data_IF_893208549598
#
_entry.id   IF_893208549598
#
_cell.length_a   1.000
_cell.length_b   1.000
_cell.length_c   1.000
_cell.angle_alpha   90.00
_cell.angle_beta   90.00
_cell.angle_gamma   90.00
#
_symmetry.space_group_name_H-M   'P 1'
#
loop_
_entity.id
_entity.type
_entity.pdbx_description
1 polymer ?
#
# COMPACT_ATOMS: atom_id res chain seq x y z
N UNK A 1 11.49 -3.29 -68.32
CA UNK A 1 11.07 -4.66 -69.26
C UNK A 1 10.90 -5.54 -67.65
N UNK A 2 9.48 -5.40 -67.55
CA UNK A 2 8.83 -6.53 -67.84
C UNK A 2 8.50 -7.52 -66.49
N UNK A 3 7.95 -7.31 -65.75
CA UNK A 3 5.92 -8.15 -65.70
C UNK A 3 6.41 -9.43 -65.20
N UNK A 4 5.54 -9.65 -64.49
CA UNK A 4 4.28 -10.04 -63.83
C UNK A 4 3.77 -11.36 -62.39
N UNK A 5 3.07 -10.74 -61.59
CA UNK A 5 1.84 -10.62 -61.09
C UNK A 5 1.73 -12.02 -61.12
N UNK A 6 0.87 -12.15 -60.06
CA UNK A 6 -0.63 -12.95 -59.99
C UNK A 6 -1.05 -13.05 -58.19
N UNK A 7 -1.62 -11.95 -57.88
CA UNK A 7 -3.20 -11.57 -57.50
C UNK A 7 -3.96 -13.67 -57.27
N UNK A 8 -4.23 -13.53 -55.92
CA UNK A 8 -5.54 -13.85 -55.22
C UNK A 8 -6.82 -12.44 -54.55
N UNK A 9 -7.39 -12.47 -55.29
CA UNK A 9 -8.46 -12.06 -54.55
C UNK A 9 -10.10 -12.90 -54.15
N UNK A 10 -10.47 -11.52 -52.86
CA UNK A 10 -11.77 -11.60 -53.01
C UNK A 10 -12.22 -13.28 -51.32
N UNK A 11 -12.94 -13.00 -50.67
CA UNK A 11 -14.05 -12.03 -50.42
C UNK A 11 -15.48 -12.54 -51.10
N UNK A 12 -16.28 -13.66 -50.14
CA UNK A 12 -17.46 -13.80 -49.53
C UNK A 12 -18.05 -13.57 -48.54
N UNK A 13 -19.19 -12.31 -48.16
CA UNK A 13 -20.20 -12.77 -47.18
C UNK A 13 -21.37 -13.20 -47.43
N UNK A 14 -22.42 -13.53 -46.37
CA UNK A 14 -23.70 -14.03 -46.84
C UNK A 14 -24.86 -13.12 -45.88
N UNK A 15 -25.62 -12.47 -46.31
CA UNK A 15 -27.04 -11.71 -46.21
C UNK A 15 -28.61 -12.53 -46.40
N UNK A 16 -28.74 -12.74 -44.84
CA UNK A 16 -30.28 -12.67 -44.71
C UNK A 16 -31.02 -13.86 -44.97
N UNK A 17 -31.81 -14.65 -44.82
CA UNK A 17 -33.38 -15.06 -43.86
C UNK A 17 -33.57 -16.47 -43.34
N UNK A 18 -33.98 -16.34 -42.36
CA UNK A 18 -35.65 -15.47 -41.61
C UNK A 18 -36.30 -16.96 -41.70
N UNK A 19 -36.42 -17.66 -40.70
CA UNK A 19 -37.49 -18.46 -39.69
C UNK A 19 -37.18 -18.46 -38.54
N UNK A 20 -38.76 -17.48 -37.90
CA UNK A 20 -38.63 -17.50 -36.41
C UNK A 20 -39.00 -18.88 -35.77
N UNK A 21 -38.27 -18.72 -34.51
CA UNK A 21 -39.57 -19.06 -33.36
C UNK A 21 -39.13 -18.09 -32.30
N UNK A 22 -40.10 -18.17 -31.26
CA UNK A 22 -40.50 -16.90 -30.36
C UNK A 22 -40.50 -18.16 -29.55
N UNK A 23 -39.93 -18.06 -27.90
CA UNK A 23 -40.03 -17.91 -26.74
C UNK A 23 -39.49 -17.14 -25.36
N UNK A 24 -40.47 -16.82 -24.84
CA UNK A 24 -39.60 -15.29 -23.86
C UNK A 24 -39.25 -16.37 -22.95
N UNK A 25 -37.87 -15.57 -22.13
CA UNK A 25 -37.50 -15.32 -21.09
C UNK A 25 -38.49 -15.36 -19.99
N UNK A 26 -39.13 -15.96 -19.47
CA UNK A 26 -39.98 -15.60 -18.29
C UNK A 26 -39.24 -15.05 -17.38
N UNK A 27 -39.21 -13.86 -16.81
CA UNK A 27 -39.02 -12.89 -15.46
C UNK A 27 -40.19 -13.72 -14.30
N UNK A 28 -39.33 -13.73 -13.55
CA UNK A 28 -39.99 -14.43 -12.14
C UNK A 28 -40.05 -13.13 -11.20
N UNK A 29 -41.73 -12.78 -11.61
CA UNK A 29 -42.53 -12.21 -10.60
C UNK A 29 -42.72 -12.74 -9.54
N UNK A 30 -42.08 -12.20 -8.43
CA UNK A 30 -42.09 -12.37 -6.82
C UNK A 30 -43.62 -11.98 -6.77
N UNK A 31 -44.30 -13.15 -6.34
CA UNK A 31 -45.81 -13.39 -6.14
C UNK A 31 -46.07 -12.50 -4.70
N UNK A 32 -46.79 -11.60 -4.85
CA UNK A 32 -47.46 -10.97 -3.43
C UNK A 32 -48.36 -11.75 -2.74
N UNK A 33 -48.44 -12.88 -2.38
CA UNK A 33 -49.27 -13.37 -1.35
C UNK A 33 -49.72 -12.50 0.05
N UNK A 34 -50.71 -11.58 -0.15
CA UNK A 34 -50.97 -10.53 1.33
C UNK A 34 -51.32 -11.40 2.10
N UNK A 35 -50.48 -11.28 3.25
CA UNK A 35 -51.04 -11.75 4.93
C UNK A 35 -52.31 -10.82 5.24
N UNK A 36 -53.22 -10.79 5.46
CA UNK A 36 -54.05 -10.52 6.03
C UNK A 36 -53.53 -9.95 7.49
N UNK A 37 -52.87 -8.91 8.39
CA UNK A 37 -52.95 -8.68 9.06
C UNK A 37 -54.20 -8.25 10.32
N UNK A 38 -54.65 -9.40 10.69
CA UNK A 38 -55.32 -9.21 11.97
C UNK A 38 -55.03 -8.27 12.73
N UNK A 39 -55.48 -7.03 13.08
CA UNK A 39 -55.15 -6.15 13.68
C UNK A 39 -55.37 -6.95 15.50
N UNK A 40 -54.15 -7.06 16.00
CA UNK A 40 -53.78 -7.30 17.43
C UNK A 40 -52.50 -7.91 17.93
N UNK A 41 -52.55 -6.40 18.16
CA UNK A 41 -50.47 -6.32 18.89
C UNK A 41 -50.12 -5.73 19.60
N UNK A 42 -50.47 -4.51 19.61
CA UNK A 42 -49.84 -3.45 20.14
C UNK A 42 -48.99 -3.55 21.84
N UNK A 43 -49.31 -4.45 22.27
CA UNK A 43 -48.91 -4.91 23.69
C UNK A 43 -47.67 -5.72 23.49
N UNK A 44 -47.05 -6.19 22.40
CA UNK A 44 -45.84 -7.28 22.15
C UNK A 44 -44.70 -5.24 22.75
N UNK A 45 -44.31 -5.13 21.65
CA UNK A 45 -43.19 -4.03 21.03
C UNK A 45 -42.88 -3.65 22.30
N UNK A 46 -44.39 -2.78 23.23
CA UNK A 46 -43.44 -2.03 24.04
C UNK A 46 -43.13 -2.60 25.45
N UNK A 47 -43.13 -3.68 25.68
CA UNK A 47 -42.49 -4.60 26.72
C UNK A 47 -41.25 -5.33 26.53
N UNK A 48 -41.08 -5.22 25.09
CA UNK A 48 -39.36 -5.90 24.71
C UNK A 48 -38.57 -4.55 25.16
N UNK A 49 -39.02 -3.12 24.80
CA UNK A 49 -38.30 -2.31 24.83
C UNK A 49 -38.26 -1.62 26.44
N UNK A 50 -39.16 -1.80 27.36
CA UNK A 50 -39.27 -1.37 28.52
C UNK A 50 -38.44 -2.38 29.34
N UNK A 51 -38.14 -3.63 29.15
CA UNK A 51 -37.22 -4.59 30.04
C UNK A 51 -36.28 -4.63 29.56
N UNK A 52 -35.95 -4.62 28.00
CA UNK A 52 -34.69 -5.18 28.03
C UNK A 52 -33.25 -3.55 27.75
N UNK A 53 -34.19 -2.77 27.28
CA UNK A 53 -32.96 -1.23 27.45
C UNK A 53 -32.65 -1.14 28.77
N UNK A 54 -33.49 -1.10 30.04
CA UNK A 54 -33.11 -0.70 31.65
C UNK A 54 -31.75 -1.91 31.43
N UNK A 55 -32.12 -3.66 31.28
CA UNK A 55 -30.94 -4.43 31.53
C UNK A 55 -29.87 -4.19 30.98
N UNK A 56 -29.82 -4.09 29.26
CA UNK A 56 -28.77 -3.81 28.99
C UNK A 56 -27.47 -2.06 29.19
N UNK A 57 -28.24 -1.42 29.30
CA UNK A 57 -27.77 0.10 29.96
C UNK A 57 -27.17 -0.42 31.54
N UNK A 58 -27.73 -1.38 32.42
CA UNK A 58 -27.17 -1.46 33.90
C UNK A 58 -25.54 -2.71 33.27
N UNK A 59 -25.92 -3.60 32.47
CA UNK A 59 -24.75 -4.59 32.48
C UNK A 59 -23.87 -3.70 31.32
N UNK A 60 -23.71 -2.32 30.63
CA UNK A 60 -22.74 -1.67 30.03
C UNK A 60 -22.21 -0.70 31.11
N UNK A 61 -23.13 -0.22 32.16
CA UNK A 61 -22.11 0.91 33.38
C UNK A 61 -21.46 -0.39 33.85
N UNK A 62 -21.99 -1.42 34.49
CA UNK A 62 -21.24 -2.42 34.91
C UNK A 62 -19.52 -2.40 34.66
N UNK A 63 -19.72 -3.09 33.35
CA UNK A 63 -18.48 -3.00 31.93
C UNK A 63 -17.77 -1.46 32.21
N UNK A 64 -18.33 -0.74 32.11
CA UNK A 64 -17.22 0.77 32.23
C UNK A 64 -16.83 0.72 33.32
N UNK A 65 -17.61 0.51 34.64
CA UNK A 65 -16.67 1.03 36.21
C UNK A 65 -15.51 -0.25 36.08
N UNK A 66 -15.70 -1.52 35.96
CA UNK A 66 -14.67 -2.06 35.29
C UNK A 66 -12.92 -2.05 34.92
N UNK A 67 -13.64 -1.11 33.63
CA UNK A 67 -12.81 -0.98 32.64
C UNK A 67 -12.28 0.42 33.01
N UNK A 68 -12.60 1.72 34.60
CA UNK A 68 -12.09 2.73 34.63
C UNK A 68 -11.21 2.12 35.59
N UNK A 69 -11.54 1.10 36.53
CA UNK A 69 -10.82 0.61 37.69
C UNK A 69 -9.53 0.25 37.31
N UNK A 70 -9.62 -1.08 36.49
CA UNK A 70 -8.00 -1.22 35.53
C UNK A 70 -7.11 -0.46 34.95
N UNK A 71 -7.83 0.83 34.48
CA UNK A 71 -7.30 1.65 33.87
C UNK A 71 -6.28 2.61 34.64
N UNK A 72 -6.93 2.54 36.06
CA UNK A 72 -6.71 3.63 37.04
C UNK A 72 -5.30 2.57 37.58
N UNK A 73 -5.36 1.41 38.06
CA UNK A 73 -4.41 0.52 38.63
C UNK A 73 -3.12 0.36 37.37
N UNK A 74 -3.51 0.36 36.17
CA UNK A 74 -2.23 0.42 35.41
C UNK A 74 -1.72 2.03 35.03
N UNK A 75 -2.47 2.86 35.32
CA UNK A 75 -1.51 4.35 35.26
C UNK A 75 -1.16 4.27 37.00
N UNK A 76 -1.16 3.93 38.28
CA UNK A 76 -0.58 3.96 39.05
C UNK A 76 0.74 2.98 39.28
N UNK A 77 0.88 2.13 38.59
CA UNK A 77 2.25 0.88 38.26
C UNK A 77 3.45 1.79 37.71
N UNK A 78 2.74 3.16 36.67
CA UNK A 78 3.56 3.63 35.51
C UNK A 78 4.80 5.16 35.92
N UNK A 79 4.35 5.43 37.31
CA UNK A 79 5.04 6.49 38.21
C UNK A 79 6.82 5.90 38.45
N UNK A 80 7.90 6.17 37.82
CA UNK A 80 8.82 5.89 38.49
C UNK A 80 9.37 6.77 39.39
N UNK A 81 9.19 5.52 41.22
CA UNK A 81 9.79 6.74 42.21
C UNK A 81 11.24 7.19 42.22
N UNK A 82 11.66 8.06 41.87
CA UNK A 82 12.72 8.39 42.08
C UNK A 82 13.25 8.96 43.34
N UNK A 83 14.04 7.72 44.15
CA UNK A 83 14.43 8.26 45.33
C UNK A 83 15.70 9.02 45.30
N UNK A 84 16.05 9.92 46.64
CA UNK A 84 17.43 10.89 46.79
C UNK A 84 18.05 9.77 47.04
N UNK A 85 19.44 9.49 46.43
CA UNK A 85 20.31 8.96 47.03
C UNK A 85 21.84 10.05 47.62
N UNK A 86 21.50 9.76 49.08
CA UNK A 86 22.53 10.14 50.19
C UNK A 86 23.83 10.49 49.84
N UNK A 87 24.58 11.68 49.43
CA UNK A 87 26.35 11.83 49.77
C UNK A 87 26.38 11.04 50.88
N UNK A 88 27.32 10.11 50.84
CA UNK A 88 28.06 9.86 51.91
C UNK A 88 29.68 9.24 51.54
N UNK A 89 30.88 10.68 52.25
CA UNK A 89 32.17 10.95 51.79
C UNK A 89 33.30 9.93 52.81
N UNK A 90 34.09 8.56 52.06
CA UNK A 90 35.02 8.22 52.70
C UNK A 90 35.80 7.96 51.56
N UNK A 91 36.76 8.39 51.87
CA UNK A 91 37.97 8.16 51.21
C UNK A 91 38.57 6.69 51.26
N UNK A 92 39.36 5.58 50.33
CA UNK A 92 40.15 5.01 51.04
C UNK A 92 41.09 4.82 49.43
N UNK A 93 42.53 5.00 49.43
CA UNK A 93 43.49 4.50 48.78
C UNK A 93 44.02 3.30 48.93
N UNK A 94 43.48 2.98 47.55
CA UNK A 94 44.77 1.83 47.32
C UNK A 94 44.94 1.75 46.15
N UNK A 95 46.05 1.34 45.39
CA UNK A 95 47.06 0.82 44.00
C UNK A 95 46.21 -0.07 43.16
N UNK A 96 46.13 0.20 41.84
CA UNK A 96 45.80 -1.06 40.48
C UNK A 96 45.28 -0.32 39.70
N UNK A 97 45.79 0.24 39.05
CA UNK A 97 45.81 0.80 37.76
C UNK A 97 45.26 -0.25 36.50
N UNK A 98 43.98 -0.53 36.29
CA UNK A 98 43.54 -1.14 34.79
C UNK A 98 42.58 -0.34 34.70
N UNK A 99 42.27 0.92 33.89
CA UNK A 99 41.48 1.64 33.22
C UNK A 99 40.34 -0.07 32.82
N UNK A 100 39.56 0.04 33.41
CA UNK A 100 38.16 -0.38 32.78
C UNK A 100 37.71 0.41 32.38
N UNK A 101 37.88 0.90 31.36
CA UNK A 101 37.16 1.41 30.49
C UNK A 101 35.62 0.86 30.23
N UNK A 102 34.76 1.66 31.29
CA UNK A 102 32.91 1.22 31.20
C UNK A 102 33.18 1.79 29.66
N UNK A 103 32.70 0.73 29.10
CA UNK A 103 31.82 1.27 27.40
C UNK A 103 30.40 1.85 28.29
N UNK A 104 30.51 3.43 28.05
CA UNK A 104 28.89 4.30 27.71
C UNK A 104 28.56 3.48 26.88
N UNK A 105 27.55 2.90 26.82
CA UNK A 105 26.39 2.32 25.87
C UNK A 105 25.69 3.71 25.64
N UNK A 106 26.21 4.15 24.95
CA UNK A 106 25.53 5.34 23.68
C UNK A 106 23.87 4.39 23.95
N UNK A 107 23.12 4.64 24.98
CA UNK A 107 21.99 4.14 25.36
C UNK A 107 20.79 4.96 25.72
N UNK A 108 21.04 6.42 24.69
CA UNK A 108 19.94 6.78 23.58
C UNK A 108 19.63 6.05 22.50
N UNK A 109 18.24 4.85 22.13
CA UNK A 109 17.64 4.52 20.81
C UNK A 109 18.11 5.45 20.05
N UNK A 110 18.75 5.48 19.02
CA UNK A 110 19.03 5.65 17.97
C UNK A 110 17.59 6.11 17.80
N UNK A 111 16.56 6.72 17.95
CA UNK A 111 15.51 6.87 17.00
C UNK A 111 15.59 6.41 15.50
N UNK A 112 14.95 5.54 15.12
CA UNK A 112 15.35 5.74 13.12
C UNK A 112 13.78 4.43 13.04
N UNK A 113 13.60 5.29 11.44
CA UNK A 113 12.54 4.66 10.75
C UNK A 113 13.31 4.63 9.45
N UNK A 114 12.21 3.45 8.65
CA UNK A 114 12.47 2.95 7.46
C UNK A 114 11.53 3.15 6.43
N UNK A 115 11.71 3.37 5.13
CA UNK A 115 10.77 3.60 4.35
C UNK A 115 11.38 3.28 2.66
N UNK A 116 10.54 2.40 2.04
CA UNK A 116 10.54 2.33 0.67
C UNK A 116 10.32 3.75 0.29
N UNK A 117 11.76 3.97 -0.77
CA UNK A 117 10.87 4.92 -2.04
C UNK A 117 10.96 4.23 -3.47
N UNK A 118 9.82 4.23 -4.27
CA UNK A 118 9.33 3.83 -5.38
C UNK A 118 10.02 4.30 -6.46
N UNK A 119 9.99 3.33 -7.59
CA UNK A 119 10.62 4.62 -9.17
C UNK A 119 12.74 4.85 -8.45
N UNK A 120 12.76 5.02 -7.43
CA UNK A 120 14.17 5.18 -7.57
C UNK A 120 15.38 4.46 -6.50
N UNK A 121 16.65 4.56 -7.19
CA UNK A 121 17.59 3.61 -6.73
C UNK A 121 18.50 4.31 -5.66
N UNK A 122 18.15 5.18 -5.35
CA UNK A 122 18.84 6.16 -3.94
C UNK A 122 17.37 7.15 -3.15
N UNK A 123 18.05 7.15 -2.10
CA UNK A 123 17.18 7.77 -0.63
C UNK A 123 17.58 9.16 -0.77
N UNK A 124 17.40 9.78 -1.63
CA UNK A 124 17.98 12.01 -1.48
C UNK A 124 18.77 11.88 -0.65
N UNK A 125 19.28 13.03 -0.25
CA UNK A 125 19.72 13.71 0.99
C UNK A 125 19.46 13.53 2.27
N UNK A 126 18.40 13.37 2.61
CA UNK A 126 17.53 13.43 3.85
C UNK A 126 17.74 12.00 4.40
N UNK A 127 17.81 11.23 3.66
CA UNK A 127 17.76 9.73 4.47
C UNK A 127 19.06 8.72 3.66
N UNK A 128 19.44 8.08 4.54
CA UNK A 128 20.77 6.94 3.91
C UNK A 128 20.27 5.75 2.64
N UNK A 129 20.49 5.59 1.99
CA UNK A 129 20.03 4.15 1.07
C UNK A 129 21.03 2.81 2.21
N UNK A 130 19.62 1.62 2.54
CA UNK A 130 20.41 0.61 3.32
C UNK A 130 20.48 -0.26 2.17
N UNK A 131 19.47 -0.29 1.06
CA UNK A 131 19.85 -0.67 0.11
C UNK A 131 18.73 -0.70 -1.62
N UNK A 132 19.10 -1.15 -2.65
CA UNK A 132 18.41 -0.68 -3.89
C UNK A 132 18.09 -1.81 -4.06
N UNK A 133 16.93 -1.66 -5.51
CA UNK A 133 17.09 -2.78 -6.04
C UNK A 133 15.41 -2.82 -7.04
N UNK A 134 14.74 -3.86 -7.32
CA UNK A 134 13.65 -4.35 -7.98
C UNK A 134 12.47 -3.98 -7.73
N UNK A 135 11.34 -3.25 -7.93
CA UNK A 135 10.44 -3.99 -7.19
C UNK A 135 9.55 -5.05 -7.77
N UNK A 136 9.69 -5.91 -7.10
CA UNK A 136 8.24 -7.23 -7.35
C UNK A 136 7.38 -7.74 -6.66
N UNK A 137 6.35 -8.10 -6.90
CA UNK A 137 4.98 -8.93 -6.27
C UNK A 137 4.76 -9.90 -7.53
N UNK A 138 3.31 -10.62 -7.19
CA UNK A 138 2.66 -11.50 -7.61
C UNK A 138 2.20 -11.49 -9.08
N UNK A 139 2.02 -11.72 -10.02
CA UNK A 139 1.30 -11.53 -11.08
C UNK A 139 0.33 -10.91 -11.18
N UNK A 140 -0.14 -9.98 -12.32
CA UNK A 140 -1.56 -9.49 -12.29
C UNK A 140 -2.63 -10.25 -12.79
N UNK A 141 -2.40 -11.50 -13.49
CA UNK A 141 -3.60 -12.70 -13.81
C UNK A 141 -3.65 -13.65 -13.03
N UNK A 142 -3.10 -13.64 -11.59
CA UNK A 142 -2.67 -14.65 -10.78
C UNK A 142 -4.18 -14.61 -9.89
N UNK A 143 -5.02 -15.56 -9.53
CA UNK A 143 -5.97 -14.96 -8.30
C UNK A 143 -5.14 -15.09 -7.06
N UNK A 144 -3.80 -15.52 -6.79
CA UNK A 144 -3.69 -15.66 -5.82
C UNK A 144 -1.88 -15.32 -5.65
N UNK A 145 -1.30 -15.56 -4.60
CA UNK A 145 -0.24 -14.91 -4.14
C UNK A 145 0.23 -13.66 -3.22
N UNK A 146 1.97 -13.05 -3.15
CA UNK A 146 1.12 -12.02 -2.81
C UNK A 146 1.02 -10.83 -3.43
N UNK A 147 0.09 -9.77 -2.55
CA UNK A 147 -0.26 -8.77 -3.15
C UNK A 147 0.62 -7.34 -2.76
N UNK A 148 1.29 -7.62 -1.96
CA UNK A 148 2.50 -6.18 -1.29
C UNK A 148 3.43 -6.35 -2.41
N UNK A 149 3.14 -4.88 -3.07
CA UNK A 149 5.39 -4.46 -3.66
C UNK A 149 6.20 -4.90 -2.82
N UNK A 150 7.08 -5.27 -3.10
CA UNK A 150 8.76 -5.42 -1.97
C UNK A 150 9.36 -5.11 -3.11
N UNK A 151 10.82 -4.23 -2.25
CA UNK A 151 11.70 -4.08 -3.03
C UNK A 151 13.27 -5.28 -3.27
N UNK A 152 13.42 -5.98 -4.44
CA UNK A 152 13.85 -7.31 -4.02
C UNK A 152 15.31 -6.58 -4.19
N UNK A 153 16.39 -6.97 -4.00
CA UNK A 153 18.06 -6.35 -4.13
C UNK A 153 18.43 -7.29 -5.38
N UNK A 154 18.94 -6.57 -6.31
CA UNK A 154 19.96 -7.09 -6.89
C UNK A 154 21.09 -7.87 -6.75
N UNK A 155 21.60 -7.76 -5.94
CA UNK A 155 23.07 -7.79 -5.62
C UNK A 155 22.59 -8.64 -4.18
N UNK A 156 23.68 -9.48 -4.08
CA UNK A 156 23.86 -10.85 -2.75
C UNK A 156 22.19 -11.95 -2.47
N UNK A 157 21.66 -12.35 -3.39
CA UNK A 157 20.97 -12.88 -3.08
C UNK A 157 21.41 -14.30 -2.95
N UNK A 158 20.39 -14.24 -2.07
CA UNK A 158 21.07 -15.88 -1.43
C UNK A 158 19.68 -17.05 -1.77
N UNK A 159 20.37 -18.11 -1.68
CA UNK A 159 19.53 -19.37 -1.52
C UNK A 159 19.56 -20.52 -0.83
N UNK A 160 18.73 -21.15 -0.08
CA UNK A 160 18.92 -22.26 0.86
C UNK A 160 18.10 -23.55 -0.24
N UNK A 161 19.06 -24.89 -0.17
CA UNK A 161 18.37 -25.73 -0.73
C UNK A 161 17.47 -25.57 -2.11
N UNK A 162 17.72 -25.15 -2.76
CA UNK A 162 16.90 -24.44 -4.50
C UNK A 162 16.63 -26.16 -4.95
N UNK A 163 15.24 -26.28 -5.72
CA UNK A 163 14.67 -27.41 -6.21
C UNK A 163 14.73 -26.47 -7.60
N UNK A 164 15.67 -26.71 -8.63
CA UNK A 164 15.47 -26.14 -10.02
C UNK A 164 13.99 -26.77 -10.73
N UNK A 165 13.71 -25.89 -11.45
CA UNK A 165 12.38 -25.43 -12.30
C UNK A 165 10.96 -24.59 -11.15
N UNK A 166 9.86 -24.97 -12.04
CA UNK A 166 8.89 -24.55 -11.67
C UNK A 166 7.92 -25.39 -10.71
N UNK A 167 7.91 -25.11 -9.54
CA UNK A 167 7.45 -26.14 -8.49
C UNK A 167 5.65 -25.43 -8.43
N UNK A 168 5.46 -24.61 -8.76
CA UNK A 168 3.92 -24.06 -9.11
C UNK A 168 3.40 -23.31 -7.63
N UNK A 169 4.43 -23.05 -6.34
CA UNK A 169 3.92 -22.46 -4.84
C UNK A 169 3.25 -21.50 -5.17
N UNK A 170 4.31 -20.22 -5.35
CA UNK A 170 3.87 -18.88 -5.23
C UNK A 170 5.38 -18.31 -6.50
N UNK A 171 4.52 -17.21 -7.04
CA UNK A 171 5.53 -16.89 -7.65
C UNK A 171 6.23 -15.17 -7.62
N UNK A 172 7.13 -14.75 -7.60
CA UNK A 172 7.52 -13.33 -7.54
C UNK A 172 7.89 -13.01 -8.89
N UNK A 173 7.50 -11.86 -9.31
CA UNK A 173 7.70 -11.22 -10.53
C UNK A 173 8.26 -9.41 -10.47
N UNK A 174 9.21 -9.37 -11.37
CA UNK A 174 9.48 -7.98 -11.55
C UNK A 174 7.94 -6.71 -11.82
N UNK A 175 7.91 -5.83 -11.17
CA UNK A 175 7.20 -4.38 -11.42
C UNK A 175 7.15 -3.85 -12.87
N UNK A 176 6.17 -3.54 -13.55
CA UNK A 176 6.38 -2.60 -14.80
C UNK A 176 5.16 -1.41 -14.19
N UNK A 177 6.01 -0.02 -14.94
CA UNK A 177 5.07 1.12 -15.12
C UNK A 177 4.14 0.66 -16.32
N UNK A 178 2.52 0.83 -16.30
CA UNK A 178 1.64 0.50 -16.69
C UNK A 178 1.02 1.99 -16.81
N UNK A 179 1.14 2.74 -18.10
CA UNK A 179 0.62 4.59 -18.56
C UNK A 179 0.21 4.18 -19.77
N UNK A 180 -0.93 5.07 -19.85
CA UNK A 180 -1.71 5.44 -21.09
C UNK A 180 -1.30 6.61 -22.21
N UNK A 181 -0.16 7.36 -21.55
CA UNK A 181 0.31 8.87 -21.82
C UNK A 181 1.46 9.04 -21.26
N UNK A 182 2.39 10.07 -22.20
CA UNK A 182 3.78 10.62 -21.03
C UNK A 182 3.28 12.19 -20.16
N UNK A 183 4.08 12.23 -19.78
CA UNK A 183 4.02 13.55 -18.74
C UNK A 183 3.23 14.07 -17.59
N UNK A 184 3.42 12.69 -16.65
CA UNK A 184 2.87 12.39 -15.24
C UNK A 184 4.46 12.21 -14.39
N UNK A 185 5.20 11.50 -15.06
CA UNK A 185 6.82 12.01 -14.26
C UNK A 185 7.87 12.61 -15.11
N UNK A 186 8.56 13.34 -14.05
CA UNK A 186 9.53 13.59 -14.49
C UNK A 186 10.51 13.09 -15.20
N UNK A 187 11.43 13.03 -16.55
CA UNK A 187 12.40 12.54 -17.32
C UNK A 187 13.21 13.41 -16.93
N UNK A 188 13.63 14.07 -15.98
CA UNK A 188 15.43 14.08 -15.96
C UNK A 188 16.07 12.87 -15.21
N UNK A 189 15.64 12.00 -14.49
CA UNK A 189 16.26 11.03 -14.34
C UNK A 189 15.98 9.61 -14.58
N UNK A 190 15.33 9.64 -15.99
CA UNK A 190 15.36 8.95 -16.67
C UNK A 190 16.52 8.87 -18.00
N UNK A 191 17.24 7.83 -17.81
CA UNK A 191 19.05 8.13 -18.39
C UNK A 191 18.98 7.94 -19.60
N UNK A 192 18.40 8.03 -20.97
CA UNK A 192 18.17 8.50 -22.22
C UNK A 192 18.39 10.02 -22.44
N UNK A 193 17.43 10.73 -21.80
CA UNK A 193 17.08 12.02 -22.00
C UNK A 193 16.12 11.84 -23.20
N UNK A 194 15.70 10.85 -24.24
CA UNK A 194 14.57 10.58 -24.94
C UNK A 194 13.71 9.78 -25.02
N UNK A 195 13.62 9.37 -23.61
CA UNK A 195 12.54 8.95 -22.74
C UNK A 195 11.93 10.16 -21.99
N UNK A 196 10.14 9.72 -21.92
CA UNK A 196 9.52 10.59 -21.52
C UNK A 196 8.26 9.98 -20.83
N UNK A 197 7.89 8.70 -21.04
CA UNK A 197 7.56 8.08 -20.80
C UNK A 197 7.61 6.69 -20.07
N UNK A 198 7.46 5.90 -19.15
CA UNK A 198 8.40 4.92 -17.96
C UNK A 198 7.76 3.66 -18.11
N UNK A 199 6.62 3.83 -19.35
CA UNK A 199 6.04 2.64 -19.27
C UNK A 199 6.41 1.67 -19.87
N UNK A 200 6.40 0.41 -19.27
CA UNK A 200 7.00 -0.95 -19.78
C UNK A 200 8.45 -0.79 -19.23
N UNK A 201 8.85 -0.18 -18.49
CA UNK A 201 10.16 -0.33 -17.86
C UNK A 201 10.01 -1.27 -16.23
N UNK A 202 10.54 -1.89 -16.09
CA UNK A 202 11.23 -2.25 -14.48
C UNK A 202 11.17 -1.38 -13.48
N UNK A 203 10.58 -1.34 -12.55
CA UNK A 203 10.47 -0.24 -11.21
C UNK A 203 10.98 -0.18 -10.50
N UNK A 204 12.18 0.46 -10.20
CA UNK A 204 13.46 0.48 -9.58
C UNK A 204 12.68 0.76 -7.77
N UNK A 205 13.43 0.44 -6.99
CA UNK A 205 13.35 1.01 -5.56
C UNK A 205 14.58 1.21 -4.44
N UNK A 206 13.93 1.66 -3.51
CA UNK A 206 15.31 2.02 -2.45
C UNK A 206 14.64 1.67 -1.14
N UNK A 207 15.41 1.21 -0.37
CA UNK A 207 14.66 0.90 1.41
C UNK A 207 15.44 2.07 2.07
N UNK A 208 15.05 2.73 2.69
CA UNK A 208 15.64 4.46 3.27
C UNK A 208 15.68 4.19 5.11
N UNK A 209 17.24 4.56 5.17
CA UNK A 209 16.59 4.80 6.55
C UNK A 209 17.19 6.18 6.95
N UNK A 210 16.13 6.81 8.20
CA UNK A 210 16.24 8.12 8.37
C UNK A 210 16.42 7.80 10.30
N UNK A 211 16.74 9.43 10.35
CA UNK A 211 17.07 9.41 11.74
C UNK A 211 16.03 10.37 12.39
N UNK A 212 14.80 9.82 12.53
CA UNK A 212 13.61 10.37 12.53
C UNK A 212 12.41 9.48 13.23
N UNK A 213 11.78 9.68 13.78
CA UNK A 213 10.72 9.02 14.55
C UNK A 213 9.81 8.13 14.14
N UNK A 214 8.94 9.10 12.99
CA UNK A 214 7.98 8.51 12.62
C UNK A 214 7.91 8.60 11.00
N UNK A 215 7.14 7.79 10.40
CA UNK A 215 7.03 8.23 8.94
C UNK A 215 5.66 8.03 8.75
N UNK A 216 5.26 8.53 7.57
CA UNK A 216 3.93 8.88 6.86
C UNK A 216 3.97 9.07 5.14
N UNK A 217 3.06 7.75 4.79
CA UNK A 217 2.77 8.05 3.15
C UNK A 217 1.08 8.74 3.50
N UNK A 218 1.28 10.11 2.70
CA UNK A 218 -0.39 10.92 2.63
C UNK A 218 -1.00 10.68 1.24
N UNK A 219 -1.65 10.43 0.76
CA UNK A 219 -2.70 10.67 -0.57
C UNK A 219 -3.03 11.80 -1.01
N UNK A 220 -2.91 11.59 -1.87
CA UNK A 220 -3.59 13.22 -2.70
C UNK A 220 -3.09 14.54 -2.25
N UNK A 221 -1.76 14.55 -2.02
CA UNK A 221 -1.08 15.11 -1.27
C UNK A 221 0.42 15.88 -1.72
N UNK A 222 0.82 16.82 -2.36
CA UNK A 222 2.43 16.83 -2.63
C UNK A 222 3.44 17.65 -1.57
N UNK A 223 2.62 17.85 -0.50
CA UNK A 223 3.60 18.49 0.80
C UNK A 223 2.69 17.74 2.14
N UNK A 224 3.75 18.01 3.52
CA UNK A 224 3.37 17.24 4.44
C UNK A 224 2.62 18.26 5.02
N UNK A 225 2.15 17.79 6.51
CA UNK A 225 1.12 18.60 6.99
C UNK A 225 1.62 19.33 8.00
N UNK A 226 2.93 19.85 8.02
CA UNK A 226 3.17 20.97 8.95
C UNK A 226 4.88 21.40 8.63
N UNK A 227 5.53 22.63 9.19
CA UNK A 227 6.85 22.64 8.99
C UNK A 227 7.66 21.34 9.89
N UNK A 228 7.14 20.87 10.77
CA UNK A 228 7.70 19.90 11.66
C UNK A 228 8.19 18.59 10.78
N UNK A 229 7.21 18.07 10.19
CA UNK A 229 7.11 17.21 8.68
C UNK A 229 8.27 17.24 8.05
N UNK A 230 9.09 16.68 7.41
CA UNK A 230 10.20 16.96 6.63
C UNK A 230 9.45 15.88 5.55
N UNK A 231 9.66 16.39 4.43
CA UNK A 231 9.15 16.04 2.92
C UNK A 231 10.52 14.62 2.72
N UNK A 232 10.14 13.61 2.31
CA UNK A 232 11.26 12.66 2.03
C UNK A 232 11.42 12.44 -0.02
N UNK A 233 10.01 12.34 -0.01
CA UNK A 233 9.68 12.80 -1.40
C UNK A 233 8.41 12.68 -1.45
N UNK A 234 8.00 13.12 -3.03
CA UNK A 234 6.35 13.26 -3.50
C UNK A 234 6.50 12.73 -4.83
N UNK A 235 4.92 12.08 -5.42
CA UNK A 235 5.22 11.62 -6.78
C UNK A 235 3.56 11.33 -6.60
N UNK A 236 3.54 9.95 -7.28
CA UNK A 236 2.09 9.16 -7.50
C UNK A 236 1.50 8.16 -7.21
N UNK A 237 0.54 7.99 -6.93
CA UNK A 237 0.06 6.88 -6.07
C UNK A 237 -0.67 5.95 -7.19
N UNK A 238 0.16 4.74 -7.16
CA UNK A 238 0.10 3.54 -7.74
C UNK A 238 -0.44 2.68 -7.32
N UNK A 239 -0.81 1.48 -8.03
CA UNK A 239 -1.62 0.11 -7.53
C UNK A 239 -2.32 -0.78 -8.94
N UNK A 240 -2.11 -2.10 -8.83
CA UNK A 240 -2.54 -2.90 -9.68
C UNK A 240 -4.24 -1.92 -10.76
N UNK A 241 -4.20 -2.08 -11.61
CA UNK A 241 -5.42 -1.71 -12.27
C UNK A 241 -6.64 -3.07 -11.99
N UNK A 242 -7.85 -1.86 -11.73
CA UNK A 242 -8.76 -2.43 -11.10
C UNK A 242 -10.04 -3.51 -11.66
N UNK A 243 -9.23 -4.29 -12.56
CA UNK A 243 -10.15 -4.95 -13.25
C UNK A 243 -9.13 -6.57 -13.18
N UNK A 244 -8.20 -6.51 -12.88
CA UNK A 244 -6.78 -7.34 -12.41
C UNK A 244 -7.00 -8.77 -11.64
N UNK A 245 -7.04 -10.23 -11.59
CA UNK A 245 -7.40 -10.39 -10.82
C UNK A 245 -6.61 -10.84 -9.87
N UNK A 246 -5.35 -10.20 -9.59
CA UNK A 246 -4.83 -9.62 -8.52
C UNK A 246 -4.76 -8.30 -7.46
N UNK A 247 -5.05 -8.02 -7.06
CA UNK A 247 -5.34 -6.64 -6.15
C UNK A 247 -3.72 -6.55 -6.01
N UNK A 248 -3.42 -5.24 -5.47
CA UNK A 248 -1.80 -4.96 -5.01
C UNK A 248 -2.37 -3.54 -3.82
N UNK A 249 -1.55 -3.08 -2.92
CA UNK A 249 -1.52 -2.06 -2.22
C UNK A 249 -0.74 -0.75 -2.87
N UNK A 250 -2.06 0.13 -2.74
CA UNK A 250 -1.83 1.74 -2.77
C UNK A 250 -0.27 2.00 -2.18
N UNK A 251 0.85 2.51 -3.08
CA UNK A 251 2.20 2.78 -3.07
C UNK A 251 2.42 4.27 -3.79
N UNK A 252 3.24 4.60 -2.68
CA UNK A 252 3.14 5.82 -3.59
C UNK A 252 4.80 5.95 -4.14
N UNK A 253 4.67 6.47 -5.64
CA UNK A 253 5.71 6.60 -6.74
C UNK A 253 6.68 7.62 -6.66
N UNK A 254 7.97 7.79 -6.92
CA UNK A 254 8.54 9.16 -6.66
C UNK A 254 8.14 9.52 -8.12
N UNK A 255 7.80 11.28 -8.34
CA UNK A 255 7.79 11.78 -9.06
C UNK A 255 8.93 12.40 -10.24
N UNK A 256 9.89 11.63 -10.04
CA UNK A 256 11.11 11.71 -11.04
C UNK A 256 11.96 10.58 -11.02
N UNK A 257 10.94 9.63 -11.34
CA UNK A 257 11.83 8.17 -11.07
C UNK A 257 13.28 7.62 -12.00
N UNK A 258 14.15 6.97 -11.38
CA UNK A 258 15.04 5.95 -12.58
C UNK A 258 14.38 4.98 -13.41
N UNK A 259 14.95 4.24 -14.28
CA UNK A 259 14.75 3.28 -15.04
C UNK A 259 16.00 2.27 -15.46
N UNK A 260 15.44 1.28 -15.31
CA UNK A 260 16.47 0.05 -15.41
C UNK A 260 16.82 -0.11 -16.67
N UNK A 261 18.06 0.05 -17.09
CA UNK A 261 18.70 -0.16 -18.15
C UNK A 261 18.14 -1.17 -19.03
N UNK A 262 17.59 -1.44 -19.82
CA UNK A 262 17.36 -2.99 -20.97
C UNK A 262 16.40 -3.35 -20.16
N UNK A 263 15.14 -3.19 -19.52
CA UNK A 263 14.13 -3.79 -19.31
C UNK A 263 12.87 -2.94 -19.73
N UNK A 264 12.87 -2.29 -20.85
CA UNK A 264 11.62 -2.01 -21.48
C UNK A 264 10.84 -3.01 -22.36
N UNK A 265 10.87 -3.93 -21.90
CA UNK A 265 10.09 -5.01 -22.33
C UNK A 265 8.59 -5.02 -22.00
N UNK A 266 7.37 -5.43 -22.26
CA UNK A 266 6.74 -5.91 -21.59
C UNK A 266 5.86 -7.46 -21.49
N UNK A 267 6.78 -7.41 -20.21
CA UNK A 267 7.05 -9.12 -19.57
C UNK A 267 5.89 -9.07 -19.14
N UNK A 268 5.02 -8.24 -18.54
CA UNK A 268 3.45 -8.40 -17.78
C UNK A 268 3.73 -9.19 -16.47
N UNK A 269 4.25 -8.82 -15.47
CA UNK A 269 4.51 -9.61 -14.34
C UNK A 269 3.65 -9.24 -13.23
N UNK A 270 4.39 -8.35 -12.36
CA UNK A 270 3.36 -7.02 -11.90
C UNK A 270 3.50 -5.88 -12.32
N UNK A 271 2.12 -5.14 -12.31
CA UNK A 271 1.71 -3.75 -12.89
C UNK A 271 2.01 -2.59 -12.03
N UNK A 272 1.65 -1.77 -12.11
CA UNK A 272 1.63 -0.40 -11.75
C UNK A 272 1.27 0.48 -12.26
N UNK A 273 0.17 0.70 -12.25
CA UNK A 273 -0.87 2.08 -12.92
C UNK A 273 -1.16 3.13 -11.71
N UNK A 274 -1.57 4.07 -12.53
CA UNK A 274 -1.96 5.24 -12.05
C UNK A 274 -2.97 5.14 -11.26
N UNK A 275 -3.68 5.60 -9.85
CA UNK A 275 -4.85 5.48 -9.46
C UNK A 275 -5.26 7.08 -9.27
N UNK A 276 -6.39 6.34 -9.94
CA UNK A 276 -7.50 7.69 -10.27
C UNK A 276 -8.80 8.26 -9.31
N UNK A 277 -8.90 9.31 -8.41
CA UNK A 277 -10.13 9.45 -7.85
C UNK A 277 -11.35 8.90 -8.88
N UNK A 278 -12.41 8.38 -7.70
CA UNK A 278 -13.77 7.55 -8.09
C UNK A 278 -14.69 8.60 -7.07
N UNK A 279 -15.42 9.98 -7.75
CA UNK A 279 -16.05 10.38 -7.44
C UNK A 279 -17.79 9.27 -6.92
N UNK A 280 -18.34 9.71 -5.61
CA UNK A 280 -19.76 8.97 -5.21
C UNK A 280 -19.28 8.99 -3.84
N UNK A 281 -18.95 7.85 -3.25
CA UNK A 281 -18.78 7.27 -1.92
C UNK A 281 -17.38 8.40 -1.48
N UNK A 282 -16.40 8.85 -2.47
CA UNK A 282 -15.20 9.90 -2.18
C UNK A 282 -15.87 11.17 -2.84
N UNK A 283 -16.10 11.99 -1.50
CA UNK A 283 -16.81 13.78 -1.69
C UNK A 283 -16.15 14.28 -2.95
N UNK A 284 -17.03 14.79 -4.09
CA UNK A 284 -16.84 15.58 -5.12
C UNK A 284 -16.49 16.65 -4.09
N UNK A 285 -15.55 17.70 -4.79
CA UNK A 285 -15.20 18.91 -3.92
C UNK A 285 -13.80 18.71 -4.11
N UNK A 286 -13.19 18.28 -2.71
CA UNK A 286 -11.53 18.11 -2.78
C UNK A 286 -11.16 17.38 -3.56
N UNK A 287 -11.60 16.40 -3.95
CA UNK A 287 -11.57 15.31 -5.38
C UNK A 287 -12.33 15.71 -6.99
N UNK A 288 -11.64 15.80 -7.44
CA UNK A 288 -12.19 15.58 -8.89
C UNK A 288 -12.06 14.21 -9.60
N UNK A 289 -13.17 13.68 -10.09
CA UNK A 289 -12.90 12.11 -10.21
C UNK A 289 -12.23 12.11 -11.87
N UNK A 290 -11.51 11.25 -11.85
CA UNK A 290 -10.68 10.86 -13.07
C UNK A 290 -9.31 11.36 -12.87
N UNK A 291 -8.91 12.22 -11.78
CA UNK A 291 -7.47 12.66 -11.66
C UNK A 291 -6.86 11.72 -10.85
N UNK A 292 -5.51 11.83 -11.27
CA UNK A 292 -4.62 10.68 -10.87
C UNK A 292 -4.42 11.62 -9.30
N UNK A 293 -4.42 10.66 -8.68
CA UNK A 293 -3.49 11.19 -6.95
C UNK A 293 -2.15 10.79 -7.26
N UNK A 294 -1.81 12.31 -6.47
CA UNK A 294 -0.45 12.34 -6.16
C UNK A 294 -0.41 11.91 -4.74
N UNK A 295 0.80 12.02 -4.67
CA UNK A 295 1.13 11.38 -3.15
C UNK A 295 2.29 12.13 -2.36
N UNK A 296 2.95 11.98 -1.36
CA UNK A 296 4.13 12.05 -0.31
C UNK A 296 4.31 11.45 0.68
N UNK A 297 5.73 11.15 0.93
CA UNK A 297 6.33 10.64 1.92
C UNK A 297 6.64 11.87 2.83
N UNK A 298 6.64 11.66 4.26
CA UNK A 298 6.86 12.37 5.56
C UNK A 298 7.57 11.80 6.47
N UNK A 299 8.72 12.44 7.41
CA UNK A 299 9.58 11.91 8.31
C UNK A 299 9.14 13.27 9.00
N UNK A 300 9.55 12.56 10.81
CA UNK A 300 9.29 13.40 12.07
C UNK A 300 10.01 12.94 13.12
#
# INVERSE_FOLDING_TARGET
MSSEKLVVEKGFGPSLAGLGLTRPYKRQGGRRTGLVLLAGGCLGGVLVCAVLMPLVCVTMSELQQEVTELRNLVITRSAPTASPGTEDRRNDTAAGGAHRERRQADLTPSIVNVYVRWGREDCGENAKTVYSGVVGSGSYNHHGGGSDYLCLPLEGVEWNNPVAGHQHGSYMYGAEYQLNSAGYFSAENMESGSITNPMDYDVPCSVCHVGRSARVMIPARLSCPGPEWSKEYSGYLMSSHHAHQSNKNFVCVDGAPNLRPGSSANDDGALMYLVEAACGSLPCGPYISGYELTCVVCTI
#
